data_IF_369517744525
#
_entry.id   IF_369517744525
#
_cell.length_a   1.000
_cell.length_b   1.000
_cell.length_c   1.000
_cell.angle_alpha   90.00
_cell.angle_beta   90.00
_cell.angle_gamma   90.00
#
_symmetry.space_group_name_H-M   'P 1'
#
loop_
_entity.id
_entity.type
_entity.pdbx_description
1 polymer ?
#
# COMPACT_ATOMS: atom_id res chain seq x y z
N UNK A 1 44.25 -24.09 36.47
CA UNK A 1 43.45 -25.16 35.95
C UNK A 1 42.66 -25.66 35.66
N UNK A 2 41.51 -24.86 36.71
CA UNK A 2 40.26 -24.35 36.30
C UNK A 2 39.52 -24.62 34.65
N UNK A 3 40.06 -23.23 33.65
CA UNK A 3 39.85 -23.15 32.94
C UNK A 3 40.23 -23.84 31.61
N UNK A 4 40.79 -25.00 31.89
CA UNK A 4 41.25 -25.38 30.90
C UNK A 4 40.08 -27.17 30.34
N UNK A 5 39.45 -27.23 31.25
CA UNK A 5 38.70 -27.99 30.99
C UNK A 5 36.69 -27.19 30.65
N UNK A 6 36.53 -26.18 30.68
CA UNK A 6 35.59 -25.89 30.05
C UNK A 6 35.31 -25.56 28.88
N UNK A 7 36.71 -25.61 27.84
CA UNK A 7 36.54 -25.54 26.61
C UNK A 7 36.04 -27.13 26.24
N UNK A 8 36.27 -28.03 26.44
CA UNK A 8 35.76 -29.39 26.14
C UNK A 8 34.07 -29.42 26.73
N UNK A 9 33.79 -28.72 27.80
CA UNK A 9 32.45 -28.84 28.08
C UNK A 9 31.10 -28.50 27.00
N UNK A 10 30.53 -29.08 26.41
CA UNK A 10 29.25 -28.60 25.60
C UNK A 10 28.07 -28.76 26.69
N UNK A 11 27.91 -27.00 26.80
CA UNK A 11 26.42 -26.72 27.69
C UNK A 11 25.52 -26.27 26.38
N UNK A 12 23.98 -27.65 26.83
CA UNK A 12 22.85 -26.86 26.58
C UNK A 12 22.79 -25.75 25.81
N UNK A 13 21.90 -25.40 24.26
CA UNK A 13 21.95 -23.94 23.87
C UNK A 13 21.07 -22.88 24.84
N UNK A 14 21.74 -21.71 25.40
CA UNK A 14 20.69 -20.47 25.36
C UNK A 14 19.38 -20.03 24.44
N UNK A 15 18.57 -19.77 24.86
CA UNK A 15 17.87 -18.98 23.72
C UNK A 15 17.44 -17.57 24.52
N UNK A 16 17.85 -16.87 23.88
CA UNK A 16 17.22 -15.13 23.58
C UNK A 16 15.88 -14.81 24.41
N UNK A 17 15.00 -15.51 24.04
CA UNK A 17 13.82 -15.56 24.54
C UNK A 17 13.60 -16.59 25.27
N UNK A 18 12.58 -16.38 26.44
CA UNK A 18 11.81 -17.69 27.22
C UNK A 18 10.81 -18.01 26.53
N UNK A 19 10.63 -19.08 27.23
CA UNK A 19 9.77 -19.62 26.85
C UNK A 19 8.07 -19.12 27.07
N UNK A 20 6.79 -19.04 26.67
CA UNK A 20 5.57 -18.33 26.55
C UNK A 20 5.28 -17.54 25.78
N UNK A 21 4.00 -17.14 25.55
CA UNK A 21 3.14 -16.49 24.48
C UNK A 21 3.45 -14.89 24.28
N UNK A 22 3.34 -14.75 23.40
CA UNK A 22 3.52 -13.37 22.44
C UNK A 22 2.39 -13.10 21.42
N UNK A 23 2.60 -11.89 21.28
CA UNK A 23 1.41 -10.91 20.44
C UNK A 23 2.64 -9.98 19.57
N UNK A 24 3.65 -10.28 19.50
CA UNK A 24 4.49 -9.56 18.18
C UNK A 24 5.36 -10.75 17.46
N UNK A 25 6.10 -10.80 17.25
CA UNK A 25 6.88 -11.16 16.01
C UNK A 25 7.94 -11.83 16.74
N UNK A 26 8.43 -13.23 17.29
CA UNK A 26 9.66 -13.55 17.45
C UNK A 26 10.68 -13.76 17.11
N UNK A 27 12.24 -12.74 17.32
CA UNK A 27 13.18 -13.04 16.78
C UNK A 27 13.91 -13.84 17.44
N UNK A 28 13.51 -15.04 17.51
CA UNK A 28 14.72 -16.10 18.53
C UNK A 28 16.36 -16.78 18.09
N UNK A 29 17.16 -15.85 18.96
CA UNK A 29 18.45 -16.11 18.97
C UNK A 29 18.63 -17.39 19.77
N UNK A 30 19.80 -18.34 19.55
CA UNK A 30 20.37 -19.44 20.21
C UNK A 30 21.99 -18.95 20.02
N UNK A 31 22.28 -19.50 21.21
CA UNK A 31 23.61 -18.68 21.43
C UNK A 31 24.44 -20.66 22.06
N UNK A 32 25.70 -20.63 22.18
CA UNK A 32 26.49 -21.85 22.78
C UNK A 32 27.87 -21.46 23.62
N UNK A 33 28.19 -21.95 24.15
CA UNK A 33 29.47 -21.77 25.37
C UNK A 33 30.65 -21.92 24.53
N UNK A 34 30.97 -22.85 23.08
CA UNK A 34 31.96 -22.56 22.50
C UNK A 34 32.00 -23.05 21.22
N UNK A 35 32.69 -22.68 20.24
CA UNK A 35 33.12 -23.24 18.82
C UNK A 35 32.34 -24.62 18.77
N UNK A 36 31.29 -24.50 17.94
CA UNK A 36 30.16 -25.83 17.48
C UNK A 36 29.39 -25.75 16.47
N UNK A 37 28.76 -26.47 16.44
CA UNK A 37 27.57 -26.73 15.78
C UNK A 37 26.06 -26.37 16.46
N UNK A 38 25.53 -25.58 16.18
CA UNK A 38 23.91 -25.95 16.89
C UNK A 38 22.69 -26.35 16.04
N UNK A 39 21.87 -27.94 16.19
CA UNK A 39 21.13 -28.11 15.73
C UNK A 39 19.75 -27.82 16.42
N UNK A 40 18.68 -27.60 15.64
CA UNK A 40 17.40 -27.68 16.40
C UNK A 40 16.17 -28.44 15.64
N UNK A 41 15.08 -28.18 16.07
CA UNK A 41 13.56 -28.51 15.56
C UNK A 41 12.73 -27.66 16.29
N UNK A 42 11.70 -27.64 15.71
CA UNK A 42 10.46 -26.76 15.88
C UNK A 42 9.31 -27.53 16.70
N UNK A 43 9.53 -28.76 16.23
CA UNK A 43 8.23 -29.46 16.51
C UNK A 43 8.03 -30.22 17.88
N UNK A 44 9.55 -29.71 18.75
CA UNK A 44 9.58 -30.69 19.60
C UNK A 44 10.34 -31.90 19.61
N UNK A 45 10.38 -32.26 18.27
CA UNK A 45 11.65 -33.55 18.28
C UNK A 45 12.83 -33.69 19.01
N UNK A 46 13.75 -33.86 19.12
CA UNK A 46 14.87 -34.51 19.59
C UNK A 46 15.75 -34.03 18.61
N UNK A 47 16.37 -33.18 18.53
CA UNK A 47 17.26 -32.70 17.14
C UNK A 47 18.50 -34.10 16.97
N UNK A 48 18.59 -34.25 15.83
CA UNK A 48 20.37 -34.86 15.54
C UNK A 48 21.27 -33.97 14.64
N UNK A 49 22.42 -34.94 13.91
CA UNK A 49 22.95 -34.06 12.96
C UNK A 49 22.62 -33.98 11.88
N UNK A 50 21.35 -34.35 11.77
CA UNK A 50 20.26 -34.46 10.34
C UNK A 50 19.62 -33.50 10.10
N UNK A 51 18.98 -32.60 11.26
CA UNK A 51 18.27 -31.68 11.77
C UNK A 51 18.88 -30.10 11.31
N UNK A 52 17.81 -29.14 11.30
CA UNK A 52 18.52 -27.69 10.87
C UNK A 52 19.38 -27.32 11.90
N UNK A 53 20.84 -26.60 11.57
CA UNK A 53 21.51 -26.32 11.48
C UNK A 53 21.20 -24.96 12.10
N UNK A 54 21.06 -24.38 12.86
CA UNK A 54 21.42 -22.79 13.68
C UNK A 54 22.60 -21.65 12.84
N UNK A 55 22.01 -20.70 11.99
CA UNK A 55 23.21 -20.12 11.52
C UNK A 55 22.95 -18.83 11.18
N UNK A 56 21.48 -18.76 11.54
CA UNK A 56 20.42 -17.02 11.95
C UNK A 56 20.03 -16.95 12.77
N UNK A 57 19.73 -16.03 13.30
CA UNK A 57 18.24 -15.49 14.19
C UNK A 57 16.97 -16.65 13.29
N UNK A 58 15.97 -17.11 14.42
CA UNK A 58 14.63 -17.68 13.89
C UNK A 58 13.83 -17.16 13.99
N UNK A 59 13.07 -16.74 12.79
CA UNK A 59 12.09 -16.12 13.11
C UNK A 59 10.56 -16.67 13.44
N UNK A 60 9.80 -16.17 14.37
CA UNK A 60 8.63 -17.10 15.00
C UNK A 60 7.59 -16.04 14.39
N UNK A 61 6.82 -16.64 13.27
CA UNK A 61 5.60 -15.68 13.13
C UNK A 61 4.25 -16.21 13.77
N UNK A 62 3.25 -16.08 13.56
CA UNK A 62 1.82 -16.56 14.00
C UNK A 62 1.87 -18.16 14.08
N UNK A 63 2.06 -19.01 15.54
CA UNK A 63 1.67 -20.05 15.53
C UNK A 63 2.23 -20.73 16.46
N UNK A 64 2.48 -22.45 16.76
CA UNK A 64 3.06 -22.64 18.15
C UNK A 64 4.34 -23.69 17.86
N UNK A 65 5.10 -23.17 18.98
CA UNK A 65 6.64 -23.91 18.03
C UNK A 65 6.64 -24.19 19.62
N UNK A 66 7.72 -25.52 19.22
CA UNK A 66 8.21 -26.18 20.40
C UNK A 66 9.69 -26.34 20.01
N UNK A 67 10.44 -25.67 20.71
CA UNK A 67 11.89 -25.50 20.15
C UNK A 67 12.51 -26.25 20.97
N UNK A 68 13.32 -27.17 20.23
CA UNK A 68 14.57 -28.11 20.94
C UNK A 68 16.00 -28.09 20.40
N UNK A 69 16.87 -27.59 20.93
CA UNK A 69 18.19 -27.11 20.51
C UNK A 69 19.17 -28.23 21.30
N UNK A 70 20.22 -28.57 20.50
CA UNK A 70 21.03 -29.67 20.68
C UNK A 70 22.63 -28.95 20.65
N UNK A 71 23.97 -28.45 20.77
CA UNK A 71 24.96 -28.35 20.62
C UNK A 71 26.26 -29.24 20.54
N UNK A 72 26.93 -29.57 19.50
CA UNK A 72 28.09 -29.95 19.30
C UNK A 72 29.54 -29.39 18.79
N UNK A 73 30.24 -29.31 20.26
CA UNK A 73 31.19 -28.73 19.66
C UNK A 73 32.31 -29.02 18.68
N UNK A 74 33.26 -28.80 18.71
CA UNK A 74 33.95 -29.04 17.56
C UNK A 74 35.12 -30.38 17.60
N UNK A 75 34.64 -30.55 19.14
CA UNK A 75 35.50 -31.81 19.84
C UNK A 75 34.52 -33.24 19.14
N UNK A 76 33.25 -32.92 18.64
CA UNK A 76 32.75 -33.77 18.60
C UNK A 76 31.43 -34.38 19.47
N UNK A 77 31.81 -33.40 20.78
CA UNK A 77 30.76 -33.81 22.00
C UNK A 77 29.47 -32.91 22.03
N UNK A 78 28.54 -34.34 22.29
CA UNK A 78 27.25 -33.44 22.14
C UNK A 78 26.59 -32.74 23.86
N UNK A 79 26.15 -31.61 23.83
CA UNK A 79 25.08 -31.41 25.12
C UNK A 79 23.83 -32.19 25.72
N UNK A 80 23.50 -32.01 26.27
CA UNK A 80 21.95 -31.91 26.35
C UNK A 80 20.98 -31.21 25.93
N UNK A 81 19.53 -31.90 25.59
CA UNK A 81 18.99 -30.71 24.54
C UNK A 81 18.43 -29.57 25.70
N UNK A 82 18.44 -28.53 25.17
CA UNK A 82 17.12 -27.20 25.75
C UNK A 82 16.22 -27.36 25.20
N UNK A 83 14.62 -26.93 25.38
CA UNK A 83 13.47 -26.78 25.05
C UNK A 83 12.78 -25.67 25.77
N UNK A 84 12.36 -25.17 24.80
CA UNK A 84 11.50 -23.81 25.08
C UNK A 84 10.08 -23.92 23.88
N UNK A 85 8.98 -23.59 24.93
CA UNK A 85 8.12 -23.38 23.26
C UNK A 85 7.63 -21.89 23.70
N UNK A 86 6.65 -21.67 22.59
CA UNK A 86 6.59 -20.02 22.21
C UNK A 86 5.45 -20.34 21.55
N UNK A 87 4.13 -19.19 22.02
CA UNK A 87 2.66 -19.33 21.04
C UNK A 87 2.93 -18.20 20.41
N UNK A 88 2.76 -17.78 19.36
CA UNK A 88 2.63 -16.44 18.86
C UNK A 88 1.12 -16.15 18.14
N UNK A 89 0.56 -15.01 19.26
CA UNK A 89 -0.53 -14.89 18.61
C UNK A 89 -0.65 -13.47 18.37
N UNK A 90 -0.64 -13.14 16.82
CA UNK A 90 -0.26 -11.99 16.35
C UNK A 90 -1.69 -11.14 16.46
N UNK A 91 -2.38 -9.65 16.98
CA UNK A 91 -3.25 -9.46 17.05
C UNK A 91 -3.79 -9.01 15.30
N UNK A 92 -5.13 -9.52 15.00
CA UNK A 92 -5.83 -9.14 13.87
C UNK A 92 -6.05 -7.69 14.22
N UNK A 93 -6.10 -6.47 13.07
CA UNK A 93 -6.42 -5.32 13.27
C UNK A 93 -8.42 -5.26 13.10
N UNK A 94 -8.82 -4.86 13.55
CA UNK A 94 -9.90 -4.16 13.34
C UNK A 94 -10.18 -3.46 11.89
N UNK A 95 -11.31 -3.78 11.36
CA UNK A 95 -11.82 -3.53 9.84
C UNK A 95 -11.93 -2.38 10.02
N UNK A 96 -11.21 -1.43 8.65
CA UNK A 96 -11.71 -0.47 8.53
C UNK A 96 -13.16 0.28 8.25
N UNK A 97 -13.60 1.46 9.15
CA UNK A 97 -14.90 1.60 8.95
C UNK A 97 -15.21 2.33 7.65
N UNK A 98 -15.98 2.75 6.65
CA UNK A 98 -16.03 3.27 5.77
C UNK A 98 -17.61 4.02 6.24
N UNK A 99 -17.57 5.27 6.72
CA UNK A 99 -19.26 5.84 6.66
C UNK A 99 -20.06 6.14 5.62
N UNK A 100 -19.83 6.31 4.76
CA UNK A 100 -20.26 6.35 3.18
C UNK A 100 -20.99 5.27 2.42
N UNK A 101 -22.48 4.98 2.91
CA UNK A 101 -23.07 3.87 2.54
C UNK A 101 -23.17 3.97 1.04
N UNK A 102 -22.62 1.82 0.48
CA UNK A 102 -22.49 1.57 -0.75
C UNK A 102 -24.46 2.46 -1.56
N UNK A 103 -24.44 2.78 -2.93
CA UNK A 103 -25.34 3.40 -3.51
C UNK A 103 -25.30 4.02 -4.73
N UNK A 104 -26.07 4.68 -5.42
CA UNK A 104 -26.44 5.67 -6.36
C UNK A 104 -25.98 7.28 -5.67
N UNK A 105 -25.29 7.72 -6.43
CA UNK A 105 -25.45 9.34 -6.24
C UNK A 105 -25.11 10.41 -7.27
N UNK A 106 -25.49 11.44 -6.97
CA UNK A 106 -25.90 12.26 -8.47
C UNK A 106 -25.20 13.90 -8.08
N UNK A 107 -24.27 13.74 -6.89
CA UNK A 107 -23.39 15.22 -6.63
C UNK A 107 -21.65 14.23 -6.13
N UNK A 108 -21.02 14.63 -5.95
CA UNK A 108 -20.07 14.75 -6.05
C UNK A 108 -19.55 14.04 -4.33
N UNK A 109 -19.21 13.52 -3.42
CA UNK A 109 -19.10 12.54 -2.00
C UNK A 109 -17.20 12.56 -2.20
N UNK A 110 -17.26 12.57 -0.91
CA UNK A 110 -15.59 12.38 -0.67
C UNK A 110 -15.69 11.31 0.64
N UNK A 111 -15.04 9.92 0.16
CA UNK A 111 -15.45 8.64 0.74
C UNK A 111 -14.38 8.61 1.86
N UNK A 112 -14.56 9.16 3.08
CA UNK A 112 -13.55 8.68 4.46
C UNK A 112 -13.62 7.40 4.97
N UNK A 113 -12.42 7.46 5.46
CA UNK A 113 -12.08 6.06 5.46
C UNK A 113 -11.56 6.14 7.35
N UNK A 114 -12.30 5.49 8.81
CA UNK A 114 -11.58 5.33 9.81
C UNK A 114 -10.72 4.22 9.73
N UNK A 115 -9.15 4.76 10.14
CA UNK A 115 -8.40 3.41 10.04
C UNK A 115 -8.02 2.89 11.61
N UNK A 116 -8.37 1.80 11.80
CA UNK A 116 -8.58 1.18 12.68
C UNK A 116 -6.89 1.23 13.55
N UNK A 117 -6.45 1.27 14.92
CA UNK A 117 -5.61 1.35 15.89
C UNK A 117 -4.35 0.53 15.30
N UNK A 118 -3.54 0.42 15.23
CA UNK A 118 -2.49 -0.67 15.04
C UNK A 118 -2.53 -0.93 13.41
N UNK A 119 -3.83 -0.44 12.42
CA UNK A 119 -3.37 -1.06 11.19
C UNK A 119 -2.98 0.28 10.13
N UNK A 120 -2.93 0.01 9.01
CA UNK A 120 -2.65 1.02 7.72
C UNK A 120 -3.81 0.30 7.31
N UNK A 121 -4.60 1.31 6.44
CA UNK A 121 -5.41 1.20 5.63
C UNK A 121 -4.88 1.06 3.82
N UNK A 122 -5.29 -0.38 3.39
CA UNK A 122 -5.35 -0.43 2.14
C UNK A 122 -6.11 -0.45 0.84
N UNK A 123 -6.54 0.05 -0.30
CA UNK A 123 -7.79 -0.37 -1.12
C UNK A 123 -7.64 -0.50 -2.19
N UNK A 124 -8.74 -1.12 -3.07
CA UNK A 124 -9.14 -1.52 -4.60
C UNK A 124 -10.05 -0.59 -5.36
N UNK A 125 -9.94 -0.47 -6.25
CA UNK A 125 -11.09 0.33 -6.52
C UNK A 125 -11.88 -0.18 -8.02
N UNK A 126 -11.34 -1.73 -8.65
CA UNK A 126 -11.82 -2.75 -9.40
C UNK A 126 -12.51 -4.18 -8.48
N UNK A 127 -12.82 -3.89 -7.29
CA UNK A 127 -13.30 -5.31 -6.71
C UNK A 127 -11.99 -6.30 -6.57
N UNK A 128 -10.89 -5.94 -6.86
CA UNK A 128 -9.71 -7.24 -6.43
C UNK A 128 -9.67 -6.75 -4.86
N UNK A 129 -9.04 -8.47 -4.29
CA UNK A 129 -8.38 -8.09 -2.86
C UNK A 129 -7.50 -6.94 -2.94
N UNK A 130 -7.39 -6.15 -1.94
CA UNK A 130 -6.65 -5.39 -1.60
C UNK A 130 -5.46 -6.06 -0.58
N UNK A 131 -4.06 -5.76 -0.55
CA UNK A 131 -2.93 -6.57 0.20
C UNK A 131 -2.24 -5.10 0.47
N UNK A 132 -0.82 -5.15 0.95
CA UNK A 132 0.11 -4.48 1.41
C UNK A 132 0.33 -3.47 0.29
N UNK A 133 0.57 -4.13 -0.90
CA UNK A 133 1.12 -3.37 -2.54
C UNK A 133 -0.17 -2.36 -3.21
N UNK A 134 -1.09 -2.80 -2.64
CA UNK A 134 -2.58 -1.64 -3.18
C UNK A 134 -2.45 -0.36 -2.82
N UNK A 135 -2.99 0.39 -3.47
CA UNK A 135 -3.02 1.73 -3.16
C UNK A 135 -3.42 1.87 -1.78
N UNK A 136 -2.37 3.06 -0.74
CA UNK A 136 -2.81 2.77 0.46
C UNK A 136 -4.03 4.25 0.93
N UNK A 137 -4.58 4.39 1.89
CA UNK A 137 -5.49 5.16 2.36
C UNK A 137 -4.25 6.09 2.95
N UNK A 138 -4.38 7.38 2.66
CA UNK A 138 -3.84 9.12 3.17
C UNK A 138 -4.97 10.14 3.74
N UNK A 139 -5.80 9.72 2.77
CA UNK A 139 -7.28 10.84 3.27
C UNK A 139 -8.53 10.46 2.20
N UNK A 140 -9.41 11.33 2.66
CA UNK A 140 -10.72 10.98 1.50
C UNK A 140 -10.44 11.38 0.39
N UNK A 141 -11.01 10.06 0.13
CA UNK A 141 -10.89 9.78 -1.48
C UNK A 141 -11.86 10.48 -2.64
N UNK A 142 -12.09 10.90 -3.83
CA UNK A 142 -12.94 11.16 -4.41
C UNK A 142 -13.99 10.35 -5.18
N UNK A 143 -15.19 10.68 -5.03
CA UNK A 143 -15.94 8.69 -5.52
C UNK A 143 -15.76 9.30 -7.41
N UNK A 144 -15.22 8.44 -7.92
CA UNK A 144 -14.84 8.17 -8.95
C UNK A 144 -16.47 8.38 -9.95
N UNK A 145 -16.54 8.71 -10.76
CA UNK A 145 -17.73 8.94 -12.02
C UNK A 145 -18.02 7.42 -12.73
N UNK A 146 -19.52 7.05 -12.57
CA UNK A 146 -19.80 5.71 -12.91
C UNK A 146 -19.72 4.68 -11.47
N UNK A 147 -19.46 3.37 -12.23
CA UNK A 147 -19.93 2.33 -11.25
C UNK A 147 -18.81 2.33 -10.46
N UNK A 148 -17.97 2.04 -9.45
CA UNK A 148 -16.49 1.89 -9.16
C UNK A 148 -16.86 0.78 -7.41
N UNK A 149 -16.27 -0.47 -7.08
CA UNK A 149 -16.31 -1.00 -6.37
C UNK A 149 -15.38 -1.15 -5.62
N UNK A 150 -14.83 -0.47 -4.38
CA UNK A 150 -14.20 -0.36 -3.43
C UNK A 150 -13.73 -1.58 -2.69
N UNK A 151 -12.82 -2.27 -2.29
CA UNK A 151 -12.36 -3.00 -1.27
C UNK A 151 -11.32 -2.30 -0.76
N UNK A 152 -11.71 -2.18 0.91
CA UNK A 152 -10.78 -1.78 2.35
C UNK A 152 -9.84 -2.88 2.81
N UNK A 153 -9.30 -2.53 3.48
CA UNK A 153 -8.10 -3.35 4.41
C UNK A 153 -7.90 -3.12 5.28
N UNK A 154 -7.40 -3.14 6.22
CA UNK A 154 -6.25 -2.46 7.95
C UNK A 154 -5.23 -3.67 7.37
N UNK A 155 -3.79 -3.75 7.65
CA UNK A 155 -2.85 -4.39 7.70
C UNK A 155 -2.30 -3.96 9.00
N UNK A 156 -2.11 -4.72 9.83
CA UNK A 156 -1.14 -4.37 10.96
C UNK A 156 0.54 -4.32 10.68
N UNK A 157 1.42 -3.94 11.66
CA UNK A 157 3.10 -3.71 11.04
C UNK A 157 3.71 -4.99 10.67
N UNK A 158 3.37 -6.13 11.18
CA UNK A 158 3.28 -7.41 10.74
C UNK A 158 2.85 -8.11 9.87
N UNK A 159 2.06 -7.19 9.53
CA UNK A 159 1.51 -7.88 8.02
C UNK A 159 0.10 -8.36 8.23
N UNK A 160 -0.74 -8.64 9.59
CA UNK A 160 -1.48 -9.18 9.97
C UNK A 160 -3.10 -8.52 9.12
N UNK A 161 -4.20 -9.05 8.54
CA UNK A 161 -4.80 -8.74 7.21
C UNK A 161 -6.19 -8.32 8.04
N UNK A 162 -7.02 -7.58 8.47
CA UNK A 162 -8.15 -7.48 8.81
C UNK A 162 -9.24 -8.22 7.90
N UNK A 163 -10.31 -8.48 8.65
CA UNK A 163 -11.69 -8.70 7.65
C UNK A 163 -11.81 -7.33 6.12
N UNK A 164 -12.17 -7.88 5.21
CA UNK A 164 -12.50 -6.79 4.20
C UNK A 164 -13.81 -6.30 3.56
N UNK A 165 -13.60 -4.86 3.99
CA UNK A 165 -14.73 -4.11 3.84
C UNK A 165 -15.37 -3.71 2.46
N UNK A 166 -16.12 -3.56 2.09
CA UNK A 166 -16.93 -3.47 0.32
C UNK A 166 -17.82 -2.86 0.19
N UNK A 167 -17.87 -1.96 -0.95
CA UNK A 167 -18.38 -0.76 -0.82
C UNK A 167 -18.28 -0.68 -2.09
N UNK A 168 -19.62 -0.43 -2.78
CA UNK A 168 -20.24 0.04 -4.27
C UNK A 168 -21.13 0.90 -4.07
N UNK A 169 -20.22 2.06 -5.15
CA UNK A 169 -20.70 3.23 -6.05
C UNK A 169 -21.10 3.42 -7.31
N UNK A 170 -22.07 4.27 -7.49
CA UNK A 170 -22.19 4.82 -8.75
C UNK A 170 -22.83 5.87 -9.16
N UNK A 171 -21.46 6.95 -9.39
CA UNK A 171 -21.70 8.28 -9.69
C UNK A 171 -22.53 8.92 -10.71
N UNK A 172 -23.11 9.34 -10.66
CA UNK A 172 -23.96 10.07 -12.50
C UNK A 172 -24.11 11.49 -11.80
N UNK A 173 -23.80 12.90 -12.32
CA UNK A 173 -23.58 13.36 -12.43
C UNK A 173 -25.00 14.04 -13.19
N UNK A 174 -26.14 15.11 -13.03
CA UNK A 174 -26.82 15.46 -13.98
C UNK A 174 -26.23 16.72 -14.28
N UNK A 175 -25.65 16.96 -15.45
CA UNK A 175 -25.32 17.74 -15.81
C UNK A 175 -25.15 17.52 -17.59
N UNK A 176 -25.17 18.65 -18.42
CA UNK A 176 -25.08 18.54 -19.50
C UNK A 176 -23.07 18.19 -20.13
N UNK A 177 -22.42 18.97 -19.10
CA UNK A 177 -20.82 18.91 -19.69
C UNK A 177 -20.60 17.00 -18.89
N UNK A 178 -20.57 16.04 -20.45
CA UNK A 178 -19.69 15.07 -20.05
C UNK A 178 -18.26 15.11 -20.01
N UNK A 179 -17.81 14.45 -19.52
CA UNK A 179 -16.45 14.09 -19.82
C UNK A 179 -15.68 14.05 -20.84
N UNK A 180 -16.54 13.60 -22.19
CA UNK A 180 -15.59 13.85 -23.39
C UNK A 180 -15.67 15.24 -23.71
N UNK A 181 -17.03 16.09 -23.64
CA UNK A 181 -16.93 17.42 -23.77
C UNK A 181 -16.02 18.20 -23.54
N UNK A 182 -16.27 17.53 -21.82
CA UNK A 182 -14.83 18.63 -21.09
C UNK A 182 -13.65 18.74 -21.66
N UNK A 183 -13.13 17.23 -22.53
CA UNK A 183 -11.75 16.97 -22.42
C UNK A 183 -11.78 18.05 -24.12
N UNK A 184 -12.75 18.07 -24.77
CA UNK A 184 -13.27 18.48 -26.10
C UNK A 184 -13.44 20.33 -25.83
N UNK A 185 -13.48 20.63 -24.48
CA UNK A 185 -13.79 22.33 -24.56
C UNK A 185 -12.19 22.61 -23.88
N UNK A 186 -11.32 21.78 -23.36
CA UNK A 186 -9.71 21.66 -23.09
C UNK A 186 -9.05 21.93 -24.83
N UNK A 187 -9.54 20.80 -25.42
CA UNK A 187 -8.47 21.07 -26.76
C UNK A 187 -8.94 22.83 -27.24
N UNK A 188 -10.60 23.05 -27.45
CA UNK A 188 -10.74 23.94 -28.24
C UNK A 188 -10.09 25.50 -27.49
N UNK A 189 -10.26 25.14 -26.32
CA UNK A 189 -9.40 26.94 -25.38
C UNK A 189 -8.04 26.68 -25.85
N UNK A 190 -7.50 25.74 -25.96
CA UNK A 190 -5.66 25.66 -26.44
C UNK A 190 -5.82 26.10 -27.99
N UNK A 191 -6.23 25.59 -28.76
CA UNK A 191 -6.67 26.12 -29.95
C UNK A 191 -6.75 27.53 -30.52
N UNK A 192 -8.04 27.70 -29.94
CA UNK A 192 -7.79 29.42 -30.11
C UNK A 192 -6.77 30.28 -29.54
N UNK A 193 -6.52 29.68 -28.68
CA UNK A 193 -4.84 30.48 -28.06
C UNK A 193 -3.47 30.13 -28.81
N UNK A 194 -4.01 28.91 -29.52
CA UNK A 194 -2.70 28.74 -30.96
C UNK A 194 -1.51 27.89 -29.44
N UNK A 195 -1.81 27.20 -28.80
CA UNK A 195 -1.00 26.40 -28.03
C UNK A 195 -0.98 25.63 -29.16
N UNK A 196 -1.87 24.58 -29.10
CA UNK A 196 -2.73 23.41 -30.54
C UNK A 196 -2.60 24.09 -32.01
N UNK A 197 -1.97 23.37 -32.75
CA UNK A 197 -2.15 23.37 -34.21
C UNK A 197 -3.42 23.35 -34.78
N UNK A 198 -4.00 22.21 -34.09
CA UNK A 198 -5.44 21.70 -34.81
C UNK A 198 -6.41 20.95 -33.68
N UNK A 199 -7.23 20.67 -33.95
CA UNK A 199 -8.04 20.03 -32.96
C UNK A 199 -8.13 18.60 -32.47
N UNK A 200 -6.76 17.96 -33.19
CA UNK A 200 -6.10 16.57 -32.84
C UNK A 200 -5.01 16.84 -31.30
N UNK A 201 -4.56 17.86 -31.26
CA UNK A 201 -3.67 17.99 -30.26
C UNK A 201 -2.40 18.22 -30.62
N UNK A 202 -2.37 18.49 -32.08
CA UNK A 202 -1.03 18.60 -32.01
C UNK A 202 -0.58 20.20 -31.86
N UNK A 203 0.73 20.72 -31.65
CA UNK A 203 1.42 21.73 -31.20
C UNK A 203 2.48 22.05 -31.74
N UNK A 204 2.94 22.93 -31.90
CA UNK A 204 3.99 23.74 -33.09
C UNK A 204 5.23 23.78 -31.70
N UNK A 205 6.31 22.64 -32.32
CA UNK A 205 7.36 22.24 -32.05
C UNK A 205 7.67 21.32 -30.95
N UNK A 206 6.72 20.34 -30.88
CA UNK A 206 6.50 19.22 -30.34
C UNK A 206 6.90 17.98 -31.68
N UNK A 207 7.45 16.67 -31.23
CA UNK A 207 6.89 15.53 -31.86
C UNK A 207 5.80 15.02 -31.43
N UNK A 208 4.81 14.71 -32.13
CA UNK A 208 3.31 14.07 -31.61
C UNK A 208 2.65 14.86 -31.47
N UNK A 209 1.76 14.63 -30.14
CA UNK A 209 0.07 15.67 -30.36
C UNK A 209 -0.23 15.11 -28.38
N UNK A 210 -0.72 16.45 -28.08
CA UNK A 210 -1.27 16.60 -26.60
C UNK A 210 -2.34 15.98 -26.17
N UNK A 211 -2.41 14.45 -25.48
CA UNK A 211 -3.50 14.17 -24.98
C UNK A 211 -4.16 14.46 -23.96
N UNK A 212 -5.18 14.52 -23.50
CA UNK A 212 -6.31 15.16 -22.14
C UNK A 212 -6.75 13.95 -21.98
N UNK A 213 -6.77 13.58 -21.06
CA UNK A 213 -7.41 12.63 -20.06
C UNK A 213 -8.41 13.00 -18.79
N UNK A 214 -9.59 12.34 -18.27
CA UNK A 214 -10.18 12.44 -17.16
C UNK A 214 -9.15 12.14 -16.11
N UNK A 215 -9.20 12.83 -14.91
CA UNK A 215 -8.76 12.25 -13.83
C UNK A 215 -9.85 12.06 -12.63
N UNK A 216 -10.36 12.99 -12.51
CA UNK A 216 -11.26 13.16 -10.72
C UNK A 216 -11.80 14.47 -11.17
N UNK A 217 -13.10 14.13 -10.50
CA UNK A 217 -14.17 15.80 -9.86
C UNK A 217 -13.39 15.85 -8.53
N UNK A 218 -13.15 17.08 -8.84
CA UNK A 218 -12.67 18.03 -7.16
C UNK A 218 -14.11 19.14 -6.71
N UNK A 219 -14.18 19.42 -6.08
CA UNK A 219 -14.73 20.55 -5.58
C UNK A 219 -13.72 21.78 -4.99
N UNK A 220 -13.85 23.03 -6.02
CA UNK A 220 -13.21 23.93 -5.02
C UNK A 220 -13.69 24.56 -4.40
N UNK A 221 -13.42 25.40 -3.62
CA UNK A 221 -14.22 25.95 -2.32
C UNK A 221 -15.35 27.28 -2.89
N UNK A 222 -16.24 27.51 -2.86
CA UNK A 222 -16.97 28.60 -3.58
C UNK A 222 -16.89 28.73 -4.92
N UNK A 223 -16.52 27.71 -5.91
CA UNK A 223 -16.65 27.87 -7.32
C UNK A 223 -17.30 26.56 -7.74
N UNK A 224 -17.40 25.70 -6.56
CA UNK A 224 -17.95 24.15 -7.43
C UNK A 224 -17.18 23.34 -7.58
N UNK A 225 -17.63 22.71 -8.70
CA UNK A 225 -17.00 21.56 -9.13
C UNK A 225 -16.78 21.08 -10.28
N UNK A 226 -15.60 20.77 -10.64
CA UNK A 226 -15.11 21.09 -11.96
C UNK A 226 -14.51 19.51 -12.00
N UNK A 227 -14.43 18.91 -13.48
CA UNK A 227 -13.47 18.10 -13.98
C UNK A 227 -11.59 17.92 -14.10
N UNK A 228 -10.73 17.21 -13.83
CA UNK A 228 -9.93 17.71 -13.59
C UNK A 228 -9.43 17.06 -14.65
N UNK A 229 -8.41 17.06 -15.82
CA UNK A 229 -7.75 16.86 -16.82
C UNK A 229 -6.51 16.66 -16.54
N UNK A 230 -6.00 15.57 -16.57
CA UNK A 230 -4.26 15.24 -16.58
C UNK A 230 -3.88 15.41 -18.26
N UNK A 231 -2.53 16.24 -18.80
CA UNK A 231 -2.65 16.38 -20.11
C UNK A 231 -1.24 15.32 -19.79
N UNK A 232 -0.96 14.78 -21.24
CA UNK A 232 -0.35 14.17 -21.99
C UNK A 232 0.49 14.05 -22.98
N UNK A 233 1.85 14.11 -23.18
CA UNK A 233 2.60 14.07 -24.60
C UNK A 233 2.15 12.74 -25.49
N UNK A 234 2.09 11.98 -26.48
CA UNK A 234 1.77 10.99 -26.97
C UNK A 234 2.94 11.61 -28.46
N UNK A 235 4.06 10.23 -28.29
CA UNK A 235 4.81 10.57 -29.27
C UNK A 235 4.10 9.55 -30.49
N UNK A 236 5.04 9.87 -32.06
CA UNK A 236 4.64 9.09 -33.07
C UNK A 236 4.67 7.77 -33.14
N UNK A 237 5.14 6.90 -31.43
CA UNK A 237 4.71 5.37 -31.34
C UNK A 237 3.47 5.26 -30.73
N UNK A 238 2.89 6.53 -30.23
CA UNK A 238 1.71 6.21 -29.30
C UNK A 238 2.04 6.31 -27.75
N UNK A 239 3.49 6.16 -27.60
CA UNK A 239 3.68 6.22 -25.99
C UNK A 239 3.08 7.50 -25.16
N UNK A 240 2.79 7.47 -24.00
CA UNK A 240 2.31 8.38 -23.65
C UNK A 240 3.09 9.04 -22.56
N UNK A 241 3.59 10.27 -22.19
CA UNK A 241 4.35 11.05 -20.90
C UNK A 241 3.53 11.96 -20.77
N UNK A 242 3.14 11.13 -19.22
CA UNK A 242 2.24 12.48 -18.41
C UNK A 242 2.93 13.80 -18.00
N UNK A 243 2.43 14.96 -18.38
CA UNK A 243 2.89 16.42 -17.78
C UNK A 243 2.78 16.74 -16.88
N UNK A 244 3.32 18.14 -16.06
CA UNK A 244 3.19 18.12 -15.01
C UNK A 244 1.88 19.47 -14.97
N UNK A 245 0.93 19.43 -16.65
CA UNK A 245 -0.37 20.45 -16.79
C UNK A 245 -1.21 19.70 -16.43
N UNK A 246 -2.15 20.62 -15.55
CA UNK A 246 -3.88 20.10 -15.19
C UNK A 246 -4.41 20.89 -15.75
N UNK A 247 -5.93 20.82 -15.86
CA UNK A 247 -6.51 21.37 -16.76
C UNK A 247 -7.72 21.17 -15.44
N UNK A 248 -9.05 22.27 -15.52
CA UNK A 248 -10.47 22.50 -14.91
C UNK A 248 -11.24 22.68 -15.53
N UNK A 249 -12.22 21.87 -16.23
CA UNK A 249 -13.47 22.11 -16.71
C UNK A 249 -14.84 22.33 -15.68
N UNK A 250 -15.00 23.43 -14.93
CA UNK A 250 -16.56 23.73 -14.54
C UNK A 250 -17.97 22.71 -15.28
N UNK A 251 -18.28 21.72 -13.92
CA UNK A 251 -19.06 20.52 -14.37
C UNK A 251 -20.78 21.37 -15.14
N UNK A 252 -20.97 22.43 -14.99
CA UNK A 252 -22.34 23.04 -15.53
C UNK A 252 -22.17 24.13 -16.73
N UNK A 253 -21.16 25.25 -16.62
CA UNK A 253 -20.56 26.08 -17.30
C UNK A 253 -20.21 25.48 -18.24
N UNK A 254 -19.09 24.81 -18.49
CA UNK A 254 -17.85 24.03 -18.97
C UNK A 254 -17.14 25.17 -19.36
N UNK A 255 -16.78 25.93 -17.83
CA UNK A 255 -15.80 26.71 -18.09
C UNK A 255 -14.10 26.40 -18.01
N UNK A 256 -13.38 26.45 -19.00
CA UNK A 256 -12.23 25.87 -19.09
C UNK A 256 -10.86 26.67 -18.50
N UNK A 257 -10.59 25.87 -17.58
CA UNK A 257 -9.50 26.40 -16.67
C UNK A 257 -8.09 25.99 -16.93
N UNK A 258 -6.96 26.46 -16.17
CA UNK A 258 -5.66 25.50 -15.94
C UNK A 258 -5.49 25.43 -14.70
N UNK A 259 -5.58 24.28 -14.21
CA UNK A 259 -4.98 24.10 -12.31
C UNK A 259 -4.16 24.51 -12.39
N UNK A 260 -3.76 25.35 -11.09
CA UNK A 260 -2.40 25.65 -10.52
C UNK A 260 -2.54 25.28 -8.91
N UNK A 261 -1.64 25.01 -8.66
CA UNK A 261 -1.39 24.90 -6.98
C UNK A 261 -0.54 25.99 -6.64
N UNK A 262 -0.44 26.55 -5.49
CA UNK A 262 0.32 27.85 -4.57
C UNK A 262 1.31 26.88 -3.87
N UNK A 263 2.21 27.83 -3.22
CA UNK A 263 3.36 26.96 -2.62
C UNK A 263 2.50 26.14 -1.16
N UNK A 264 1.55 26.74 -0.49
CA UNK A 264 0.59 25.97 0.36
C UNK A 264 0.01 24.99 -0.16
N UNK A 265 0.06 24.33 -1.35
CA UNK A 265 -0.33 23.18 -1.74
C UNK A 265 -2.00 23.66 -2.56
N UNK A 266 -3.15 25.02 -2.16
CA UNK A 266 -3.69 25.39 -2.33
C UNK A 266 -4.17 25.07 -4.30
N UNK A 267 -5.28 24.62 -4.35
CA UNK A 267 -5.95 25.02 -5.65
C UNK A 267 -5.91 26.63 -6.27
N UNK A 268 -5.73 27.06 -7.26
CA UNK A 268 -6.25 28.37 -8.13
C UNK A 268 -6.71 27.65 -9.23
N UNK A 269 -7.59 28.55 -10.18
CA UNK A 269 -7.69 28.63 -11.34
C UNK A 269 -7.04 29.48 -12.33
N UNK A 270 -6.55 29.88 -13.81
CA UNK A 270 -6.37 30.09 -14.64
C UNK A 270 -7.55 30.02 -15.42
N UNK A 271 -8.28 31.02 -16.26
CA UNK A 271 -9.58 30.68 -16.75
C UNK A 271 -8.62 31.05 -18.79
N UNK A 272 -9.50 29.95 -19.37
CA UNK A 272 -8.53 29.71 -20.85
C UNK A 272 -9.87 30.10 -21.61
N UNK A 273 -10.32 31.51 -21.38
CA UNK A 273 -11.20 32.24 -22.34
C UNK A 273 -10.70 33.03 -22.92
#
# INVERSE_FOLDING_TARGET
IVNHFQQFLALPPEFGYESGSYDEVVTLTLSANTAGTIYYTLDGSEPDERSRIYTAPLLLESGDYQVTAVFINEYGIRSDSARNWYVINLSVPDAPEVPVASGDYDTPVKIEVIVPEGGTVYYTTNGATPDAYSQQYTGPIAMPLGRTNFKFVAISEEGVSSEIVNRSYSLTLDTDITVTRAVNIIVDALYRRRVLSDLQGHSYGIEGKYVFKYDSIVEIPNLGYYYILNEYVEDNSGNQTKTERLYAVEVNTGAPNRLIYDENGKMGLIPLN
#
